data_IF_409475975171
#
_entry.id   IF_409475975171
#
_cell.length_a   1.000
_cell.length_b   1.000
_cell.length_c   1.000
_cell.angle_alpha   90.00
_cell.angle_beta   90.00
_cell.angle_gamma   90.00
#
_symmetry.space_group_name_H-M   'P 1'
#
loop_
_entity.id
_entity.type
_entity.pdbx_description
1 polymer ?
#
# COMPACT_ATOMS: atom_id res chain seq x y z
N UNK A 1 -7.32 -17.84 -7.40
CA UNK A 1 -8.42 -18.31 -7.17
C UNK A 1 -9.18 -19.31 -8.05
N UNK A 2 -8.40 -19.55 -9.28
CA UNK A 2 -8.50 -21.12 -9.91
C UNK A 2 -7.92 -22.11 -9.28
N UNK A 3 -6.42 -22.20 -9.09
CA UNK A 3 -5.80 -23.73 -8.33
C UNK A 3 -5.99 -23.56 -7.18
N UNK A 4 -6.49 -22.71 -6.10
CA UNK A 4 -6.53 -22.78 -4.57
C UNK A 4 -8.07 -23.32 -4.52
N UNK A 5 -8.83 -22.95 -5.53
CA UNK A 5 -10.11 -23.66 -5.46
C UNK A 5 -10.13 -24.75 -5.96
N UNK A 6 -9.32 -25.42 -7.10
CA UNK A 6 -9.36 -26.93 -7.87
C UNK A 6 -8.65 -27.69 -7.02
N UNK A 7 -7.71 -27.41 -5.96
CA UNK A 7 -7.19 -28.27 -5.12
C UNK A 7 -7.70 -28.22 -3.76
N UNK A 8 -8.59 -27.22 -2.80
CA UNK A 8 -8.88 -26.54 -1.97
C UNK A 8 -7.72 -26.62 -1.08
N UNK A 9 -7.58 -25.53 -1.20
CA UNK A 9 -6.10 -25.10 -0.07
C UNK A 9 -6.68 -23.39 0.00
N UNK A 10 -5.84 -23.01 0.92
CA UNK A 10 -5.80 -21.43 1.58
C UNK A 10 -5.08 -20.64 0.23
N UNK A 11 -5.86 -19.60 0.22
CA UNK A 11 -5.43 -19.09 -1.38
C UNK A 11 -4.55 -17.27 -0.30
N UNK A 12 -2.96 -17.36 -0.50
CA UNK A 12 -2.80 -15.78 0.25
C UNK A 12 -2.61 -15.11 -1.33
N UNK A 13 -3.40 -13.61 -1.39
CA UNK A 13 -2.68 -12.57 -2.08
C UNK A 13 -2.25 -11.37 -1.53
N UNK A 14 -1.21 -10.97 -2.68
CA UNK A 14 -0.54 -9.76 -2.46
C UNK A 14 -1.41 -9.19 -3.77
N UNK A 15 -1.20 -7.10 -4.18
CA UNK A 15 -1.67 -6.45 -4.56
C UNK A 15 -0.64 -5.68 -4.95
N UNK A 16 0.03 -5.28 -5.79
CA UNK A 16 1.52 -4.30 -5.54
C UNK A 16 0.50 -2.97 -6.61
N UNK A 17 0.06 -3.51 -7.60
CA UNK A 17 -0.50 -2.27 -8.58
C UNK A 17 -1.93 -2.74 -8.51
N UNK A 18 -2.94 -2.21 -8.51
CA UNK A 18 -4.27 -2.50 -8.77
C UNK A 18 -4.89 -1.86 -9.99
N UNK A 19 -6.07 -2.10 -10.55
CA UNK A 19 -6.52 -1.99 -11.82
C UNK A 19 -7.48 -0.48 -11.82
N UNK A 20 -8.24 -0.64 -10.64
CA UNK A 20 -8.70 0.32 -10.46
C UNK A 20 -8.01 1.77 -9.98
N UNK A 21 -7.11 1.81 -9.34
CA UNK A 21 -6.23 2.74 -9.14
C UNK A 21 -5.46 3.50 -10.36
N UNK A 22 -4.90 2.25 -10.75
CA UNK A 22 -4.03 2.80 -12.36
C UNK A 22 -5.31 3.08 -13.63
N UNK A 23 -6.65 2.73 -14.08
CA UNK A 23 -7.44 3.01 -14.52
C UNK A 23 -7.63 4.70 -14.19
N UNK A 24 -8.30 5.45 -12.86
CA UNK A 24 -8.43 6.37 -12.04
C UNK A 24 -7.59 7.66 -12.98
N UNK A 25 -5.77 6.91 -12.36
CA UNK A 25 -4.64 7.54 -13.10
C UNK A 25 -4.51 7.95 -14.59
N UNK A 26 -4.80 6.96 -15.25
CA UNK A 26 -4.55 7.07 -16.66
C UNK A 26 -6.13 7.53 -17.41
N UNK A 27 -7.31 7.85 -16.62
CA UNK A 27 -8.09 9.02 -17.12
C UNK A 27 -7.81 10.71 -16.74
N UNK A 28 -7.36 10.33 -15.45
CA UNK A 28 -6.91 11.56 -15.48
C UNK A 28 -5.88 12.42 -15.69
N UNK A 29 -4.73 11.77 -16.68
CA UNK A 29 -3.92 12.11 -17.48
C UNK A 29 -4.40 12.97 -19.00
N UNK A 30 -5.78 11.73 -19.09
CA UNK A 30 -6.92 13.09 -19.99
C UNK A 30 -5.96 12.90 -21.83
N UNK A 31 -5.30 11.81 -21.63
CA UNK A 31 -4.85 11.45 -22.76
C UNK A 31 -5.57 10.52 -24.29
N UNK A 32 -6.18 9.76 -23.47
CA UNK A 32 -7.28 8.77 -23.96
C UNK A 32 -8.83 8.01 -23.42
N UNK A 33 -9.57 7.50 -24.11
CA UNK A 33 -10.57 7.39 -23.51
C UNK A 33 -10.76 6.35 -22.74
N UNK A 34 -11.36 6.04 -21.96
CA UNK A 34 -11.44 4.75 -21.14
C UNK A 34 -11.63 3.36 -22.17
N UNK A 35 -12.78 3.48 -23.33
CA UNK A 35 -12.28 2.75 -24.45
C UNK A 35 -11.34 2.09 -25.19
N UNK A 36 -10.26 3.31 -24.87
CA UNK A 36 -9.09 3.18 -25.79
C UNK A 36 -8.23 2.75 -24.96
N UNK A 37 -8.27 2.93 -23.26
CA UNK A 37 -7.31 2.34 -22.60
C UNK A 37 -7.62 1.45 -22.36
N UNK A 38 -8.60 0.31 -21.89
CA UNK A 38 -9.71 -0.79 -21.82
C UNK A 38 -9.32 -1.68 -23.26
N UNK A 39 -9.31 -1.36 -24.86
CA UNK A 39 -8.49 -1.93 -25.66
C UNK A 39 -7.13 -2.24 -25.57
N UNK A 40 -6.40 -1.40 -25.51
CA UNK A 40 -4.83 -1.63 -25.17
C UNK A 40 -4.90 -2.06 -23.62
N UNK A 41 -4.98 -1.91 -23.10
CA UNK A 41 -4.40 -2.10 -22.13
C UNK A 41 -5.44 -3.73 -21.23
N UNK A 42 -6.32 -4.25 -21.85
CA UNK A 42 -7.29 -4.99 -21.08
C UNK A 42 -8.14 -5.09 -19.62
N UNK A 43 -7.94 -2.99 -19.72
CA UNK A 43 -8.18 -2.93 -18.07
C UNK A 43 -8.85 -3.47 -17.16
N UNK A 44 -10.03 -3.61 -18.02
CA UNK A 44 -11.62 -4.70 -17.27
C UNK A 44 -11.25 -6.18 -17.07
N UNK A 45 -10.82 -6.59 -17.68
CA UNK A 45 -11.03 -8.14 -17.56
C UNK A 45 -9.46 -8.25 -16.39
N UNK A 46 -8.37 -6.82 -16.53
CA UNK A 46 -7.48 -7.20 -15.08
C UNK A 46 -8.48 -6.85 -13.97
N UNK A 47 -9.06 -6.00 -13.70
CA UNK A 47 -10.04 -5.74 -12.28
C UNK A 47 -10.69 -6.76 -12.33
N UNK A 48 -11.39 -7.31 -12.94
CA UNK A 48 -12.30 -8.53 -13.13
C UNK A 48 -11.68 -9.70 -12.54
N UNK A 49 -10.77 -9.98 -12.96
CA UNK A 49 -9.91 -11.15 -12.11
C UNK A 49 -9.55 -10.29 -10.73
N UNK A 50 -9.40 -9.78 -10.41
CA UNK A 50 -8.66 -8.98 -9.19
C UNK A 50 -9.81 -8.88 -8.20
N UNK A 51 -10.98 -8.74 -8.50
CA UNK A 51 -12.38 -8.90 -7.54
C UNK A 51 -11.99 -10.23 -7.40
N UNK A 52 -12.62 -10.92 -8.97
CA UNK A 52 -12.44 -12.72 -8.43
C UNK A 52 -11.07 -12.97 -7.42
N UNK A 53 -10.21 -12.27 -7.21
CA UNK A 53 -8.97 -13.14 -6.85
C UNK A 53 -9.31 -12.34 -5.44
N UNK A 54 -9.52 -11.26 -5.19
CA UNK A 54 -10.11 -10.66 -3.35
C UNK A 54 -10.83 -11.41 -2.48
N UNK A 55 -11.83 -11.92 -3.73
CA UNK A 55 -13.19 -12.94 -3.27
C UNK A 55 -12.80 -14.88 -2.83
N UNK A 56 -11.92 -14.88 -3.35
CA UNK A 56 -11.34 -16.23 -3.46
C UNK A 56 -10.16 -16.00 -2.22
N UNK A 57 -9.62 -14.76 -1.97
CA UNK A 57 -8.36 -14.88 -0.70
C UNK A 57 -9.12 -15.05 0.20
N UNK A 58 -8.16 -15.93 1.17
CA UNK A 58 -7.83 -16.19 2.24
C UNK A 58 -7.46 -14.85 3.19
N UNK A 59 -6.54 -14.68 3.06
CA UNK A 59 -5.80 -13.48 3.66
C UNK A 59 -5.19 -12.44 2.12
N UNK A 60 -5.04 -11.40 2.24
CA UNK A 60 -5.02 -9.90 1.17
C UNK A 60 -3.60 -9.62 2.50
N UNK A 61 -2.25 -9.69 2.04
CA UNK A 61 -1.23 -8.80 2.46
C UNK A 61 -1.14 -7.91 1.41
N UNK A 62 -0.34 -6.65 2.46
CA UNK A 62 -0.42 -5.10 1.95
C UNK A 62 0.23 -4.31 2.74
N UNK A 63 1.59 -3.52 1.51
CA UNK A 63 2.68 -2.86 2.61
C UNK A 63 2.44 -1.72 3.44
N UNK A 64 1.12 -1.14 3.18
CA UNK A 64 0.89 -0.51 4.29
C UNK A 64 -0.74 -0.26 4.62
N UNK A 65 -1.63 0.56 5.19
CA UNK A 65 -2.62 0.37 5.98
C UNK A 65 -3.60 1.69 4.63
N UNK A 66 -3.00 2.23 4.16
CA UNK A 66 -3.54 2.85 2.93
C UNK A 66 -3.73 2.42 2.02
N UNK A 67 -3.10 0.86 1.44
CA UNK A 67 -3.53 0.14 0.31
C UNK A 67 -4.92 -0.71 0.55
N UNK A 68 -5.05 -0.74 2.15
CA UNK A 68 -6.01 -1.32 2.58
C UNK A 68 -7.41 -0.38 2.01
N UNK A 69 -7.39 0.87 2.89
CA UNK A 69 -8.25 1.54 2.95
C UNK A 69 -8.49 2.20 1.96
N UNK A 70 -8.21 2.88 0.82
CA UNK A 70 -8.03 3.85 -0.17
C UNK A 70 -7.73 2.62 -1.50
N UNK A 71 -7.37 1.77 -1.81
CA UNK A 71 -7.00 0.89 -3.50
C UNK A 71 -7.80 -0.58 -2.93
N UNK A 72 -8.00 -1.20 -2.06
CA UNK A 72 -8.84 -2.13 -1.94
C UNK A 72 -9.96 -1.30 -1.84
N UNK A 73 -10.58 -0.77 -0.75
CA UNK A 73 -11.79 0.12 -0.40
C UNK A 73 -12.12 0.36 -2.06
N UNK A 74 -11.57 -0.13 -2.70
CA UNK A 74 -12.55 0.34 -4.30
C UNK A 74 -13.37 -0.83 -4.80
N UNK A 75 -12.64 -1.85 -4.42
CA UNK A 75 -13.25 -2.58 -5.07
C UNK A 75 -14.51 -3.55 -4.46
N UNK A 76 -15.19 -4.08 -4.64
CA UNK A 76 -16.79 -4.14 -4.33
C UNK A 76 -16.73 -5.15 -3.78
N UNK A 77 -15.86 -6.32 -4.00
CA UNK A 77 -15.93 -7.72 -2.93
C UNK A 77 -14.83 -7.56 -1.62
N UNK A 78 -14.77 -5.87 -1.17
CA UNK A 78 -14.33 -5.63 0.00
C UNK A 78 -14.71 -4.45 0.95
N UNK A 79 -15.38 -4.40 2.12
CA UNK A 79 -16.14 -3.85 2.72
C UNK A 79 -14.92 -3.32 4.07
N UNK A 80 -14.45 -2.08 4.59
CA UNK A 80 -13.19 -2.11 5.73
C UNK A 80 -14.08 -2.19 6.70
N UNK A 81 -15.66 -1.81 7.05
CA UNK A 81 -16.25 -1.60 7.92
C UNK A 81 -16.61 -3.46 8.34
N UNK A 82 -17.23 -3.78 7.07
CA UNK A 82 -17.20 -5.48 7.23
C UNK A 82 -16.46 -6.61 7.84
N UNK A 83 -14.81 -6.36 6.90
CA UNK A 83 -14.16 -6.84 7.81
C UNK A 83 -14.00 -6.99 9.00
N UNK A 84 -14.22 -5.94 9.61
CA UNK A 84 -13.94 -5.26 11.13
C UNK A 84 -14.57 -6.24 12.09
N UNK A 85 -15.73 -5.94 11.32
CA UNK A 85 -16.84 -6.87 12.31
C UNK A 85 -16.88 -8.22 12.03
N UNK A 86 -16.68 -8.48 10.78
CA UNK A 86 -16.53 -10.24 10.65
C UNK A 86 -15.54 -10.64 11.84
N UNK A 87 -13.86 -10.15 11.27
CA UNK A 87 -12.93 -10.37 12.15
C UNK A 87 -13.26 -10.35 13.89
N UNK A 88 -13.94 -9.52 14.00
CA UNK A 88 -14.56 -9.06 15.54
C UNK A 88 -15.47 -10.43 16.33
N UNK A 89 -16.61 -10.69 15.29
CA UNK A 89 -17.24 -11.55 15.16
C UNK A 89 -16.58 -13.01 15.44
N UNK A 90 -15.83 -13.59 14.36
CA UNK A 90 -15.09 -14.31 14.17
C UNK A 90 -14.63 -14.63 15.68
N UNK A 91 -13.36 -13.83 16.34
CA UNK A 91 -12.46 -14.05 17.32
C UNK A 91 -13.24 -14.36 18.82
N UNK A 92 -14.75 -13.85 18.45
CA UNK A 92 -15.42 -13.92 19.83
C UNK A 92 -16.16 -15.32 19.48
N UNK A 93 -16.19 -16.19 18.90
CA UNK A 93 -17.25 -17.24 18.54
C UNK A 93 -18.53 -16.86 18.02
N UNK A 94 -18.55 -15.94 17.41
CA UNK A 94 -19.77 -15.58 17.35
C UNK A 94 -20.10 -16.11 15.77
N UNK A 95 -21.38 -16.46 15.25
CA UNK A 95 -21.62 -17.14 13.86
C UNK A 95 -21.80 -15.88 13.30
N UNK A 96 -21.36 -15.45 11.22
CA UNK A 96 -21.28 -15.04 10.76
C UNK A 96 -22.28 -15.27 9.47
N UNK A 97 -23.21 -16.30 9.70
CA UNK A 97 -24.22 -16.65 8.82
C UNK A 97 -23.93 -16.98 7.57
N UNK A 98 -22.83 -17.63 7.01
CA UNK A 98 -22.02 -17.53 5.83
C UNK A 98 -21.78 -16.66 5.33
N UNK A 99 -21.56 -15.45 5.88
CA UNK A 99 -20.76 -14.14 5.19
C UNK A 99 -19.04 -14.44 5.84
N UNK A 100 -18.73 -14.01 4.48
CA UNK A 100 -17.18 -14.20 4.54
C UNK A 100 -16.66 -12.49 4.00
N UNK A 101 -15.33 -12.51 4.24
CA UNK A 101 -14.72 -11.11 3.53
C UNK A 101 -13.09 -11.76 4.03
N UNK A 102 -12.11 -11.33 2.82
CA UNK A 102 -10.85 -11.58 3.20
C UNK A 102 -10.07 -10.95 4.21
N UNK A 103 -9.44 -11.53 4.91
CA UNK A 103 -8.86 -10.95 6.12
C UNK A 103 -7.40 -9.92 5.53
N UNK A 104 -7.51 -9.04 5.43
CA UNK A 104 -6.35 -7.81 5.63
C UNK A 104 -5.00 -7.82 6.40
N UNK A 105 -3.64 -7.58 5.55
CA UNK A 105 -2.59 -7.94 6.70
C UNK A 105 -1.55 -6.83 6.66
N UNK A 106 -1.45 -6.17 7.18
CA UNK A 106 0.09 -4.89 6.76
C UNK A 106 1.32 -5.88 7.12
N UNK A 107 2.39 -5.92 6.40
CA UNK A 107 3.24 -6.75 6.19
C UNK A 107 4.07 -6.02 5.55
N UNK A 108 4.91 -4.62 5.61
CA UNK A 108 5.63 -3.75 4.99
C UNK A 108 6.81 -4.71 4.35
N UNK A 109 7.15 -3.90 3.15
CA UNK A 109 8.78 -4.83 2.21
C UNK A 109 9.54 -4.58 3.08
N UNK A 110 11.24 -5.53 3.23
CA UNK A 110 12.08 -5.14 3.48
C UNK A 110 13.39 -4.93 2.10
N UNK A 111 14.14 -4.53 2.67
CA UNK A 111 15.01 -4.31 1.77
C UNK A 111 16.13 -5.61 2.05
N UNK A 112 17.14 -6.48 0.80
CA UNK A 112 18.19 -7.16 1.26
C UNK A 112 19.08 -6.12 1.35
N UNK A 113 20.35 -6.24 2.60
CA UNK A 113 21.38 -5.33 2.74
C UNK A 113 22.86 -6.27 2.21
N UNK A 114 22.41 -7.51 1.77
CA UNK A 114 23.71 -7.97 1.12
C UNK A 114 24.64 -7.59 -0.19
N UNK A 115 23.40 -6.48 -0.58
CA UNK A 115 24.11 -6.28 -1.58
C UNK A 115 24.06 -3.93 -1.59
N UNK A 116 23.77 -3.79 -0.41
CA UNK A 116 23.71 -2.34 -0.34
C UNK A 116 25.20 -1.99 0.10
N UNK A 117 25.98 -1.24 -1.16
CA UNK A 117 27.22 -0.67 -0.65
C UNK A 117 26.96 0.54 0.14
N UNK A 118 27.19 0.32 1.43
CA UNK A 118 27.28 1.40 2.43
C UNK A 118 28.49 2.50 2.00
N UNK A 119 28.21 3.80 1.33
CA UNK A 119 29.02 4.97 0.91
C UNK A 119 30.07 5.20 2.42
N UNK A 120 30.31 4.68 2.67
CA UNK A 120 31.83 5.16 3.89
C UNK A 120 32.25 7.09 3.11
N UNK A 121 31.33 7.95 3.99
CA UNK A 121 31.62 9.29 3.28
C UNK A 121 33.46 9.46 3.76
N UNK A 122 34.47 9.56 3.46
CA UNK A 122 35.58 10.40 3.62
C UNK A 122 35.35 11.00 4.87
N UNK A 123 37.04 11.10 5.69
CA UNK A 123 37.24 11.03 7.02
C UNK A 123 36.70 12.52 7.42
N UNK A 124 36.41 13.02 8.19
CA UNK A 124 36.14 14.43 8.79
C UNK A 124 36.71 15.79 8.32
N UNK A 125 35.56 16.45 7.56
CA UNK A 125 36.22 17.78 7.21
C UNK A 125 35.63 18.65 8.09
N UNK A 126 35.85 18.75 9.63
CA UNK A 126 35.26 19.77 10.42
C UNK A 126 35.98 21.23 9.70
N UNK A 127 34.98 22.26 8.70
CA UNK A 127 35.47 23.22 8.54
C UNK A 127 34.67 24.21 7.88
N UNK A 128 33.55 23.87 6.94
CA UNK A 128 33.08 24.46 5.89
C UNK A 128 31.80 25.24 6.04
N UNK A 129 31.22 24.78 6.87
CA UNK A 129 29.82 25.39 7.41
C UNK A 129 29.63 26.63 8.54
N UNK A 130 30.31 27.17 8.95
CA UNK A 130 30.44 28.09 9.66
C UNK A 130 30.50 29.65 8.88
N UNK A 131 30.74 29.42 7.39
CA UNK A 131 30.82 30.65 6.69
C UNK A 131 29.78 30.73 5.81
N UNK A 132 28.74 30.29 5.97
CA UNK A 132 27.13 30.94 5.07
C UNK A 132 26.37 31.02 5.96
N UNK A 133 26.42 31.72 7.37
CA UNK A 133 25.40 32.26 8.35
C UNK A 133 25.93 32.72 9.36
N UNK A 134 26.05 34.20 8.92
CA UNK A 134 26.24 34.95 10.03
C UNK A 134 27.43 35.92 10.21
N UNK A 135 27.30 37.39 9.07
CA UNK A 135 28.59 38.52 9.33
C UNK A 135 27.80 39.14 9.89
N UNK A 136 28.24 39.54 11.61
CA UNK A 136 28.64 40.73 12.16
C UNK A 136 26.81 41.21 12.71
N UNK A 137 26.60 42.23 14.08
CA UNK A 137 27.43 42.90 14.52
C UNK A 137 26.88 42.67 15.87
N UNK A 138 27.75 42.93 16.92
CA UNK A 138 27.63 43.46 18.57
C UNK A 138 26.23 43.40 19.62
N UNK A 139 26.48 43.09 20.63
CA UNK A 139 26.56 43.67 21.84
C UNK A 139 26.02 43.79 23.22
N UNK A 140 26.25 42.97 23.98
CA UNK A 140 25.73 42.90 25.03
C UNK A 140 24.93 42.16 25.91
N UNK A 141 25.26 41.35 26.79
CA UNK A 141 24.06 40.79 27.77
C UNK A 141 24.26 41.90 28.79
N UNK A 142 22.87 41.67 29.48
CA UNK A 142 23.17 41.25 30.90
C UNK A 142 22.16 40.43 31.85
N UNK A 143 22.76 40.39 32.68
CA UNK A 143 22.38 39.43 34.16
C UNK A 143 20.45 39.36 34.59
N UNK A 144 19.95 38.00 34.90
CA UNK A 144 19.10 37.47 34.98
C UNK A 144 19.02 37.90 36.51
N UNK A 145 17.54 38.97 36.87
CA UNK A 145 16.72 38.42 37.97
C UNK A 145 15.29 37.67 37.93
#
# INVERSE_FOLDING_TARGET
AILSGALNVPMVLTGHSLGRNKLEQLLKQGRQSKEDINSTYKMMRRIEAEELSLDAAELVITSTKQEIEEQWGLYDGFDVKLEKVLRARARRGVNCHGRYMPRMAVIPPGMDFSNVVIQEDCPDVDGELAQLTGGGVEGSSPKAM
#
